data_IF_963939972381
#
_entry.id   IF_963939972381
#
_cell.length_a   1.000
_cell.length_b   1.000
_cell.length_c   1.000
_cell.angle_alpha   90.00
_cell.angle_beta   90.00
_cell.angle_gamma   90.00
#
_symmetry.space_group_name_H-M   'P 1'
#
loop_
_entity.id
_entity.type
_entity.pdbx_description
1 polymer ?
#
# COMPACT_ATOMS: atom_id res chain seq x y z
N UNK A 1 -3.37 -0.89 23.09
CA UNK A 1 -2.33 -0.50 22.14
C UNK A 1 -1.07 -1.36 22.06
N UNK A 2 -1.08 -1.56 20.64
CA UNK A 2 -0.08 -2.66 19.94
C UNK A 2 1.10 -2.05 19.87
N UNK A 3 2.33 -2.76 20.14
CA UNK A 3 3.85 -2.37 20.00
C UNK A 3 3.57 -2.00 18.34
N UNK A 4 3.66 -0.92 17.91
CA UNK A 4 3.93 -0.87 16.63
C UNK A 4 5.23 -1.15 16.12
N UNK A 5 5.69 -2.33 15.56
CA UNK A 5 7.06 -3.05 15.03
C UNK A 5 7.33 -1.75 14.26
N UNK A 6 8.65 -1.81 13.62
CA UNK A 6 9.10 -0.34 12.83
C UNK A 6 8.08 -0.49 11.55
N UNK A 7 7.78 0.76 11.10
CA UNK A 7 6.87 0.56 9.78
C UNK A 7 7.87 -0.58 8.62
N UNK A 8 6.98 -0.98 7.85
CA UNK A 8 7.88 -1.60 6.90
C UNK A 8 8.13 -1.00 5.85
N UNK A 9 9.27 -1.04 5.24
CA UNK A 9 10.07 -0.59 3.88
C UNK A 9 10.67 -1.24 3.01
N UNK A 10 10.83 -0.20 2.06
CA UNK A 10 11.37 -1.16 0.77
C UNK A 10 12.76 -0.67 0.51
N UNK A 11 13.11 0.31 1.10
CA UNK A 11 14.56 0.47 1.06
C UNK A 11 15.02 0.28 2.80
N UNK A 12 16.34 0.07 2.61
CA UNK A 12 17.56 0.12 3.88
C UNK A 12 17.59 1.60 4.26
N UNK A 13 18.31 2.12 5.75
CA UNK A 13 18.82 3.00 5.72
C UNK A 13 20.28 3.53 5.05
N UNK A 14 20.97 2.63 5.36
CA UNK A 14 22.16 2.87 4.36
C UNK A 14 21.75 3.07 2.49
N UNK A 15 20.84 2.34 2.05
CA UNK A 15 20.18 2.90 0.70
C UNK A 15 20.05 4.39 0.62
N UNK A 16 19.35 5.11 1.36
CA UNK A 16 18.56 6.33 1.46
C UNK A 16 19.81 7.19 1.74
N UNK A 17 21.00 6.68 2.99
CA UNK A 17 22.18 7.77 2.81
C UNK A 17 22.59 7.48 1.60
N UNK A 18 23.33 6.91 1.10
CA UNK A 18 23.87 6.55 -0.28
C UNK A 18 23.15 7.10 -1.25
N UNK A 19 22.16 7.33 -1.50
CA UNK A 19 21.19 8.21 -2.19
C UNK A 19 21.40 9.41 -2.34
N UNK A 20 21.25 9.89 -0.88
CA UNK A 20 21.51 11.14 -0.30
C UNK A 20 22.90 12.00 -0.81
N UNK A 21 23.78 11.01 -0.72
CA UNK A 21 25.30 11.57 -0.52
C UNK A 21 26.25 9.69 -0.82
N UNK A 22 26.90 9.62 -2.59
CA UNK A 22 27.56 8.63 -2.62
C UNK A 22 28.79 8.29 -1.79
N UNK A 23 29.39 9.92 -1.28
CA UNK A 23 30.74 9.16 -0.67
C UNK A 23 30.27 9.18 0.63
N UNK A 24 29.05 9.51 1.53
CA UNK A 24 28.80 9.32 2.81
C UNK A 24 28.73 7.64 3.20
N UNK A 25 29.77 7.12 3.85
CA UNK A 25 29.86 6.02 4.83
C UNK A 25 28.94 5.61 5.67
N UNK A 26 27.92 4.77 5.30
CA UNK A 26 26.62 4.84 6.52
C UNK A 26 27.04 4.35 7.84
N UNK A 27 28.40 3.66 7.77
CA UNK A 27 28.87 3.06 9.30
C UNK A 27 29.69 4.16 10.11
N UNK A 28 29.50 5.19 9.79
CA UNK A 28 30.47 6.33 10.92
C UNK A 28 28.71 7.56 10.94
N UNK A 29 27.50 7.20 10.24
CA UNK A 29 26.70 8.06 10.34
C UNK A 29 26.30 8.21 11.74
N UNK A 30 25.53 9.44 12.74
CA UNK A 30 25.23 9.21 13.86
C UNK A 30 24.26 8.58 13.78
N UNK A 31 23.64 7.41 14.89
CA UNK A 31 22.44 6.79 14.90
C UNK A 31 20.69 7.64 14.60
N UNK A 32 21.35 9.05 15.08
CA UNK A 32 20.13 10.15 14.98
C UNK A 32 19.67 9.99 13.65
N UNK A 33 20.20 10.35 12.74
CA UNK A 33 20.67 10.30 11.50
C UNK A 33 20.18 9.26 10.31
N UNK A 34 20.44 8.10 11.05
CA UNK A 34 20.03 6.83 10.72
C UNK A 34 18.68 6.36 10.80
N UNK A 35 17.83 6.86 11.91
CA UNK A 35 16.47 6.74 12.66
C UNK A 35 15.92 7.40 11.93
N UNK A 36 16.57 8.69 11.42
CA UNK A 36 15.63 9.95 10.37
C UNK A 36 15.83 9.25 9.01
N UNK A 37 16.30 8.61 8.84
CA UNK A 37 16.44 7.62 7.12
C UNK A 37 15.37 6.50 7.11
N UNK A 38 15.82 5.55 8.44
CA UNK A 38 14.66 4.98 8.29
C UNK A 38 13.07 4.99 8.26
N UNK A 39 12.67 6.43 8.63
CA UNK A 39 11.60 6.88 9.50
C UNK A 39 11.06 7.77 7.73
N UNK A 40 12.08 8.04 7.01
CA UNK A 40 12.12 8.66 5.73
C UNK A 40 11.64 7.58 4.55
N UNK A 41 12.40 6.74 4.68
CA UNK A 41 12.04 5.03 3.91
C UNK A 41 10.71 4.97 4.06
N UNK A 42 10.20 4.77 5.51
CA UNK A 42 9.05 4.50 5.30
C UNK A 42 7.83 4.94 5.08
N UNK A 43 7.76 6.85 5.20
CA UNK A 43 7.18 7.34 4.32
C UNK A 43 6.84 7.29 3.15
N UNK A 44 8.11 7.68 2.34
CA UNK A 44 8.54 7.01 0.60
C UNK A 44 7.77 5.47 0.55
N UNK A 45 7.88 4.69 0.92
CA UNK A 45 7.01 3.02 1.12
C UNK A 45 5.77 3.33 0.93
N UNK A 46 5.08 4.31 1.85
CA UNK A 46 3.94 4.61 2.02
C UNK A 46 3.59 5.55 0.56
N UNK A 47 4.14 6.75 0.56
CA UNK A 47 3.95 7.91 -0.89
C UNK A 47 4.12 6.13 -1.96
N UNK A 48 5.10 6.02 -2.21
CA UNK A 48 4.69 4.58 -3.35
C UNK A 48 3.73 4.14 -3.69
N UNK A 49 3.02 3.65 -2.31
CA UNK A 49 2.07 2.72 -2.37
C UNK A 49 0.58 3.61 -3.09
N UNK A 50 1.12 4.53 -2.09
CA UNK A 50 -0.56 4.95 -2.45
C UNK A 50 -0.54 5.89 -4.00
N UNK A 51 0.68 6.12 -4.57
CA UNK A 51 0.63 7.04 -5.88
C UNK A 51 1.01 5.63 -6.98
N UNK A 52 1.21 4.60 -6.68
CA UNK A 52 1.25 3.08 -7.47
C UNK A 52 -0.15 2.59 -7.49
N UNK A 53 -0.56 2.56 -6.12
CA UNK A 53 -1.30 0.98 -5.78
C UNK A 53 -1.23 -0.30 -5.65
N UNK A 54 0.26 -0.17 -5.76
CA UNK A 54 1.27 -0.99 -5.51
C UNK A 54 2.04 -2.01 -4.18
N UNK A 55 1.89 -2.55 -3.66
CA UNK A 55 2.17 -2.95 -2.74
C UNK A 55 3.32 -4.11 -3.05
N UNK A 56 4.57 -4.58 -2.45
CA UNK A 56 5.60 -5.60 -2.70
C UNK A 56 5.55 -6.43 -0.77
N UNK A 57 4.26 -5.83 -0.26
CA UNK A 57 3.88 -6.56 1.43
C UNK A 57 2.39 -6.81 1.05
N UNK A 58 2.23 -7.81 2.21
CA UNK A 58 0.54 -7.91 2.43
C UNK A 58 0.02 -6.44 3.43
N UNK A 59 -0.58 -5.65 2.84
CA UNK A 59 -1.36 -4.19 3.14
C UNK A 59 -2.58 -4.73 3.39
N UNK A 60 -3.27 -4.42 4.94
CA UNK A 60 -4.70 -4.64 5.36
C UNK A 60 -5.46 -3.66 4.85
N UNK A 61 -6.82 -3.70 4.15
CA UNK A 61 -7.86 -2.53 4.16
C UNK A 61 -8.82 -3.06 5.26
N UNK A 62 -8.84 -1.48 6.18
CA UNK A 62 -9.68 -1.36 7.14
C UNK A 62 -8.96 -2.30 8.49
N UNK A 63 -9.45 -2.09 9.42
CA UNK A 63 -9.18 -2.99 11.03
C UNK A 63 -10.24 -4.01 10.78
N UNK A 64 -9.65 -4.98 11.70
CA UNK A 64 -10.62 -6.47 11.69
C UNK A 64 -11.50 -6.14 12.60
N UNK A 65 -11.40 -5.39 13.33
CA UNK A 65 -12.08 -5.42 14.98
C UNK A 65 -12.90 -3.94 14.64
N UNK A 66 -12.81 -2.92 13.93
CA UNK A 66 -13.55 -2.12 13.18
C UNK A 66 -14.08 -1.75 12.06
N UNK A 67 -15.38 -2.74 12.14
CA UNK A 67 -16.00 -2.73 10.75
C UNK A 67 -16.54 -1.15 9.89
N UNK A 68 -16.17 -0.12 10.67
CA UNK A 68 -16.49 1.18 9.76
C UNK A 68 -15.30 1.33 9.47
N UNK A 69 -14.39 0.84 9.16
CA UNK A 69 -13.42 1.15 8.62
C UNK A 69 -12.62 0.59 7.52
N UNK A 70 -13.75 -0.50 7.14
CA UNK A 70 -13.84 -1.55 5.97
C UNK A 70 -14.70 -0.93 4.75
N UNK A 71 -14.04 -1.76 3.34
CA UNK A 71 -14.28 -1.61 2.32
C UNK A 71 -16.14 -1.45 1.94
N UNK A 72 -16.83 -0.63 1.98
CA UNK A 72 -17.87 -1.02 1.14
C UNK A 72 -18.57 -0.70 0.36
N UNK A 73 -19.59 -1.31 -0.29
CA UNK A 73 -19.91 -0.86 -1.74
C UNK A 73 -21.35 -1.00 -1.75
N UNK A 74 -21.69 0.08 -1.88
CA UNK A 74 -23.73 0.79 -2.43
C UNK A 74 -23.71 -0.37 -3.41
N UNK A 75 -24.87 -0.13 -3.58
CA UNK A 75 -25.98 -0.66 -4.78
C UNK A 75 -25.47 0.05 -6.17
N UNK A 76 -24.81 1.33 -6.10
CA UNK A 76 -24.67 2.04 -7.24
C UNK A 76 -22.99 1.26 -7.69
N UNK A 77 -22.40 0.84 -6.95
CA UNK A 77 -20.87 0.55 -7.34
C UNK A 77 -21.03 -1.01 -7.81
N UNK A 78 -22.12 -1.41 -8.29
CA UNK A 78 -22.52 -2.89 -8.44
C UNK A 78 -22.54 -2.75 -10.55
N UNK A 79 -21.67 -3.35 -10.91
CA UNK A 79 -21.33 -3.52 -12.37
C UNK A 79 -22.58 -4.64 -12.87
N UNK A 80 -22.84 -5.19 -12.22
CA UNK A 80 -24.22 -6.04 -12.29
C UNK A 80 -24.97 -6.28 -10.97
N UNK A 81 -25.98 -6.91 -11.65
CA UNK A 81 -27.07 -7.31 -10.00
C UNK A 81 -27.22 -8.77 -10.11
N UNK A 82 -26.65 -9.26 -11.15
CA UNK A 82 -27.28 -10.81 -11.16
C UNK A 82 -25.93 -11.65 -12.28
N UNK A 83 -25.17 -11.89 -11.02
CA UNK A 83 -25.46 -11.77 -9.73
C UNK A 83 -24.49 -10.35 -9.46
N UNK A 84 -24.56 -9.86 -8.62
CA UNK A 84 -23.82 -8.37 -8.31
C UNK A 84 -22.43 -8.29 -8.24
N UNK A 85 -21.81 -7.27 -8.95
CA UNK A 85 -20.45 -7.64 -8.96
C UNK A 85 -19.94 -6.55 -8.83
N UNK A 86 -18.82 -6.32 -7.96
CA UNK A 86 -17.99 -5.11 -7.32
C UNK A 86 -16.30 -5.35 -7.67
N UNK A 87 -16.37 -4.01 -7.91
CA UNK A 87 -14.17 -3.94 -8.29
C UNK A 87 -14.32 -3.51 -6.79
N UNK A 88 -13.03 -4.45 -6.31
CA UNK A 88 -12.45 -3.99 -5.30
C UNK A 88 -11.53 -2.94 -5.51
N UNK A 89 -11.39 -1.77 -4.30
CA UNK A 89 -11.04 -0.75 -4.40
C UNK A 89 -9.23 -0.77 -4.62
N UNK A 90 -8.81 -2.01 -4.15
CA UNK A 90 -7.19 -1.72 -4.03
C UNK A 90 -6.87 -2.88 -4.99
N UNK A 91 -5.91 -2.39 -5.52
CA UNK A 91 -5.14 -3.34 -6.77
C UNK A 91 -4.99 -4.70 -5.87
N UNK A 92 -4.74 -6.01 -6.78
CA UNK A 92 -3.81 -7.41 -6.53
C UNK A 92 -4.52 -7.81 -5.34
N UNK A 93 -5.95 -7.96 -4.68
CA UNK A 93 -6.13 -8.33 -3.45
C UNK A 93 -5.54 -9.73 -3.62
N UNK A 94 -5.32 -10.18 -2.47
CA UNK A 94 -4.49 -11.84 -2.05
C UNK A 94 -5.84 -12.50 -1.86
N UNK A 95 -5.49 -13.78 -1.79
CA UNK A 95 -6.43 -15.15 -1.48
C UNK A 95 -7.17 -14.69 0.09
N UNK A 96 -8.51 -14.81 -0.14
CA UNK A 96 -8.99 -14.52 1.55
C UNK A 96 -8.45 -15.43 2.27
N UNK A 97 -8.58 -15.08 3.72
CA UNK A 97 -7.99 -15.97 4.33
C UNK A 97 -9.16 -15.32 5.77
N UNK A 98 -9.92 -16.12 6.43
CA UNK A 98 -10.80 -15.69 7.53
C UNK A 98 -9.12 -16.16 8.95
N UNK A 99 -8.25 -16.81 9.04
CA UNK A 99 -7.34 -17.13 10.07
C UNK A 99 -6.42 -15.83 10.20
N UNK A 100 -6.20 -15.14 8.83
CA UNK A 100 -5.46 -13.74 8.53
C UNK A 100 -6.65 -12.65 9.00
N UNK A 101 -7.64 -12.97 9.22
CA UNK A 101 -8.35 -11.98 9.63
C UNK A 101 -9.31 -10.86 8.63
N UNK A 102 -8.88 -11.55 7.36
CA UNK A 102 -10.07 -11.42 6.43
C UNK A 102 -11.20 -11.39 6.03
N UNK A 103 -12.61 -10.87 6.33
CA UNK A 103 -14.24 -10.92 6.46
C UNK A 103 -14.95 -10.44 5.26
N UNK A 104 -15.42 -10.86 4.58
CA UNK A 104 -16.48 -10.45 3.61
C UNK A 104 -18.22 -11.03 4.50
N UNK A 105 -18.35 -9.53 4.52
CA UNK A 105 -19.94 -9.39 5.49
C UNK A 105 -20.75 -9.06 4.10
N UNK A 106 -22.28 -9.70 3.62
CA UNK A 106 -23.29 -9.41 3.07
C UNK A 106 -24.32 -8.89 3.55
N UNK A 107 -25.30 -7.64 3.59
CA UNK A 107 -26.57 -7.34 4.04
C UNK A 107 -27.51 -7.68 4.17
N UNK A 108 -27.81 -8.86 5.41
CA UNK A 108 -29.48 -9.41 5.40
C UNK A 108 -30.34 -8.13 5.77
N UNK A 109 -29.65 -7.41 6.53
CA UNK A 109 -31.20 -6.36 6.88
C UNK A 109 -30.43 -4.75 6.91
N UNK A 110 -31.59 -4.22 7.58
CA UNK A 110 -30.66 -2.32 7.61
C UNK A 110 -29.83 -2.12 8.79
N UNK A 111 -29.64 -3.17 9.53
CA UNK A 111 -28.48 -3.19 10.17
C UNK A 111 -27.98 -4.77 10.72
N UNK A 112 -27.92 -5.50 9.68
CA UNK A 112 -27.81 -6.93 10.12
C UNK A 112 -26.74 -7.19 8.85
N UNK A 113 -25.90 -7.47 9.33
CA UNK A 113 -24.42 -7.83 8.38
C UNK A 113 -24.51 -10.03 8.58
N UNK A 114 -24.32 -10.67 7.57
CA UNK A 114 -23.96 -12.30 7.66
C UNK A 114 -22.66 -12.11 7.02
N UNK A 115 -21.71 -12.89 7.71
CA UNK A 115 -20.11 -13.09 7.04
C UNK A 115 -20.27 -14.46 6.46
N UNK A 116 -19.74 -14.35 5.54
CA UNK A 116 -19.98 -15.23 4.39
C UNK A 116 -18.37 -16.03 3.89
N UNK A 117 -17.61 -15.55 4.74
CA UNK A 117 -16.48 -15.60 4.51
C UNK A 117 -15.54 -17.14 4.06
N UNK A 118 -16.48 -18.19 4.81
CA UNK A 118 -15.88 -19.29 4.89
C UNK A 118 -17.20 -19.85 3.19
N UNK A 119 -17.97 -19.50 2.64
CA UNK A 119 -18.92 -19.96 1.95
C UNK A 119 -18.44 -19.20 0.59
N UNK A 120 -17.15 -19.18 -0.15
CA UNK A 120 -16.01 -19.25 -1.46
C UNK A 120 -17.25 -20.57 -2.44
N UNK A 121 -17.49 -19.33 -3.45
CA UNK A 121 -17.76 -20.81 -4.44
C UNK A 121 -20.02 -20.81 -4.29
N UNK A 122 -20.18 -20.49 -3.05
CA UNK A 122 -22.21 -20.82 -2.64
C UNK A 122 -22.26 -19.36 -2.61
N UNK A 123 -22.05 -18.60 -1.88
CA UNK A 123 -22.15 -17.05 -1.83
C UNK A 123 -21.58 -16.15 -2.38
N UNK A 124 -20.17 -16.26 -2.78
CA UNK A 124 -19.09 -15.48 -3.48
C UNK A 124 -18.47 -15.67 -4.37
N UNK A 125 -17.51 -15.76 -5.08
CA UNK A 125 -16.54 -15.81 -5.69
C UNK A 125 -15.49 -14.71 -6.39
N UNK A 126 -14.27 -14.60 -6.41
CA UNK A 126 -13.25 -13.54 -6.08
C UNK A 126 -12.55 -13.94 -7.74
N UNK A 127 -12.91 -13.21 -8.68
CA UNK A 127 -11.70 -12.63 -9.68
C UNK A 127 -10.76 -12.22 -9.19
N UNK A 128 -9.44 -12.48 -8.37
CA UNK A 128 -8.16 -12.18 -8.37
C UNK A 128 -7.57 -11.49 -9.20
N UNK A 129 -7.37 -11.88 -10.53
CA UNK A 129 -6.72 -10.91 -11.41
C UNK A 129 -7.33 -9.50 -12.05
N UNK A 130 -9.13 -9.39 -12.08
CA UNK A 130 -10.29 -8.52 -12.35
C UNK A 130 -10.35 -7.79 -11.21
N UNK A 131 -9.74 -8.37 -9.88
CA UNK A 131 -10.37 -7.79 -8.84
C UNK A 131 -11.55 -7.81 -8.24
N UNK A 132 -12.05 -8.54 -9.07
CA UNK A 132 -14.13 -8.80 -8.99
C UNK A 132 -14.60 -9.53 -8.16
N UNK A 133 -15.61 -9.25 -7.28
CA UNK A 133 -16.15 -9.78 -6.20
C UNK A 133 -17.59 -10.06 -6.85
N UNK A 134 -18.15 -11.44 -6.84
CA UNK A 134 -18.94 -11.75 -7.47
C UNK A 134 -19.97 -12.45 -6.60
N UNK A 135 -21.49 -11.43 -5.66
CA UNK A 135 -22.03 -11.88 -5.06
C UNK A 135 -23.44 -12.40 -5.36
N UNK A 136 -23.57 -13.53 -4.85
CA UNK A 136 -24.88 -14.64 -5.95
C UNK A 136 -25.86 -14.01 -5.07
N UNK A 137 -27.10 -13.92 -6.07
CA UNK A 137 -28.47 -13.02 -5.51
C UNK A 137 -29.22 -13.46 -4.51
N UNK A 138 -28.85 -15.15 -4.18
CA UNK A 138 -29.72 -15.92 -2.86
C UNK A 138 -29.45 -14.93 -1.75
N UNK A 139 -28.31 -14.39 -1.34
CA UNK A 139 -28.18 -14.26 -0.34
C UNK A 139 -28.38 -12.76 -0.13
N UNK A 140 -29.04 -11.84 -0.86
CA UNK A 140 -29.35 -10.25 -0.56
C UNK A 140 -30.87 -10.49 -0.67
N UNK A 141 -31.11 -9.27 0.77
CA UNK A 141 -32.39 -9.15 1.20
C UNK A 141 -32.96 -7.97 0.45
N UNK A 142 -31.53 -7.31 0.03
CA UNK A 142 -32.35 -5.86 -0.72
C UNK A 142 -31.95 -6.04 -2.57
N UNK A 143 -33.16 -5.84 -2.43
CA UNK A 143 -32.96 -5.23 -4.64
C UNK A 143 -32.85 -4.36 -4.55
N UNK A 144 -32.32 -4.12 -6.03
CA UNK A 144 -31.63 -3.07 -6.70
C UNK A 144 -32.61 -1.58 -6.86
N UNK A 145 -33.90 -1.62 -6.55
CA UNK A 145 -35.14 -1.00 -6.41
C UNK A 145 -35.61 -0.26 -5.33
N UNK A 146 -34.63 -0.64 -3.80
CA UNK A 146 -34.36 -0.56 -2.58
C UNK A 146 -33.45 0.98 -3.01
N UNK A 147 -33.16 1.67 -1.73
CA UNK A 147 -32.39 2.84 -2.13
C UNK A 147 -31.16 2.85 -2.32
N UNK A 148 -31.07 3.57 -3.58
CA UNK A 148 -30.11 3.26 -4.49
C UNK A 148 -28.62 3.27 -3.45
N UNK A 149 -28.47 3.94 -2.43
CA UNK A 149 -27.28 4.17 -1.67
C UNK A 149 -27.24 3.03 -0.62
N UNK A 150 -27.88 1.96 -1.11
CA UNK A 150 -28.23 1.26 0.51
C UNK A 150 -26.83 0.04 0.26
N UNK A 151 -25.71 0.21 1.00
CA UNK A 151 -24.83 -0.93 1.04
C UNK A 151 -24.69 -1.98 1.58
N UNK A 152 -24.54 -2.90 0.34
CA UNK A 152 -24.78 -4.39 0.74
C UNK A 152 -24.16 -5.18 0.94
N UNK A 153 -22.66 -4.75 0.83
CA UNK A 153 -21.44 -5.60 1.13
C UNK A 153 -20.80 -4.72 1.93
N UNK A 154 -19.82 -5.64 2.81
CA UNK A 154 -18.64 -4.89 3.44
C UNK A 154 -17.38 -6.06 3.66
N UNK A 155 -16.45 -5.42 3.68
CA UNK A 155 -15.06 -6.48 3.58
C UNK A 155 -13.77 -5.57 4.50
N UNK A 156 -13.24 -6.40 4.71
CA UNK A 156 -11.73 -6.39 5.19
C UNK A 156 -10.38 -7.14 4.46
N UNK A 157 -9.97 -7.50 3.98
CA UNK A 157 -8.96 -7.99 2.83
C UNK A 157 -7.54 -7.24 3.18
N UNK A 158 -6.78 -8.52 2.97
CA UNK A 158 -5.68 -7.88 2.04
C UNK A 158 -5.18 -7.99 1.03
N UNK A 159 -4.10 -6.80 0.41
CA UNK A 159 -3.75 -6.39 -1.02
C UNK A 159 -2.45 -6.64 -1.01
N UNK A 160 -1.82 -6.83 -1.99
CA UNK A 160 -0.20 -6.95 -2.14
C UNK A 160 0.48 -7.66 -2.80
N UNK A 161 1.25 -8.66 -2.78
CA UNK A 161 2.23 -9.35 -4.37
C UNK A 161 1.21 -10.65 -4.30
N UNK A 162 0.65 -10.77 -5.22
CA UNK A 162 -0.15 -11.63 -5.73
C UNK A 162 0.48 -12.98 -5.54
N UNK A 163 0.74 -14.21 -4.66
CA UNK A 163 0.93 -15.59 -4.97
C UNK A 163 2.70 -15.78 -4.82
N UNK A 164 3.19 -14.29 -3.73
CA UNK A 164 4.54 -14.89 -3.89
C UNK A 164 4.62 -14.36 -2.04
N UNK A 165 5.83 -15.31 -1.61
CA UNK A 165 6.42 -15.12 -0.55
C UNK A 165 7.56 -14.05 -0.16
N UNK A 166 6.62 -12.86 0.60
CA UNK A 166 7.12 -11.88 1.04
C UNK A 166 8.65 -12.12 2.07
N UNK A 167 9.69 -12.16 1.74
CA UNK A 167 11.03 -12.00 2.92
C UNK A 167 10.81 -11.05 3.56
N UNK A 168 10.49 -10.62 4.84
CA UNK A 168 10.89 -9.58 5.72
C UNK A 168 11.56 -9.34 6.62
N UNK A 169 12.71 -8.78 6.27
CA UNK A 169 13.98 -8.65 7.61
C UNK A 169 13.45 -8.48 8.62
N UNK A 170 14.70 -8.51 9.54
CA UNK A 170 14.69 -8.36 10.85
C UNK A 170 14.49 -6.64 11.39
N UNK A 171 15.16 -5.71 10.64
CA UNK A 171 14.65 -4.43 10.19
C UNK A 171 13.47 -3.84 9.78
N UNK A 172 12.44 -4.74 9.28
CA UNK A 172 11.17 -4.60 8.39
C UNK A 172 11.85 -4.24 7.03
N UNK A 173 12.45 -4.18 6.68
CA UNK A 173 12.45 -4.15 5.29
C UNK A 173 12.16 -5.71 4.43
N UNK A 174 11.63 -4.95 3.08
CA UNK A 174 10.86 -6.05 2.43
C UNK A 174 12.00 -6.75 1.42
N UNK A 175 12.69 -7.60 1.42
CA UNK A 175 13.92 -8.17 0.48
C UNK A 175 13.43 -8.36 -1.14
N UNK A 176 12.08 -8.65 -1.12
CA UNK A 176 11.26 -9.13 -2.58
C UNK A 176 11.27 -7.49 -3.46
N UNK A 177 11.35 -6.72 -2.81
CA UNK A 177 11.38 -5.50 -3.45
C UNK A 177 12.10 -5.26 -4.51
N UNK A 178 11.75 -5.31 -5.59
CA UNK A 178 12.43 -4.74 -7.45
C UNK A 178 13.92 -3.81 -6.88
N UNK A 179 14.57 -4.00 -7.52
CA UNK A 179 15.90 -2.91 -7.03
C UNK A 179 15.52 -1.34 -7.72
N UNK A 180 14.89 -1.03 -8.62
CA UNK A 180 14.27 0.08 -9.22
C UNK A 180 13.39 1.10 -8.31
N UNK A 181 12.42 -0.09 -7.79
CA UNK A 181 11.44 0.39 -6.45
C UNK A 181 12.42 0.59 -5.33
N UNK A 182 13.33 -0.25 -4.77
CA UNK A 182 14.37 0.37 -3.59
C UNK A 182 15.12 1.45 -3.84
N UNK A 183 15.62 1.42 -5.33
CA UNK A 183 16.17 2.91 -5.60
C UNK A 183 15.18 3.99 -5.71
N UNK A 184 14.35 4.13 -5.93
CA UNK A 184 12.81 4.89 -6.10
C UNK A 184 12.54 5.63 -4.92
N UNK A 185 12.67 4.17 -4.10
CA UNK A 185 12.17 4.47 -2.70
C UNK A 185 13.10 5.60 -1.98
N UNK A 186 14.44 4.95 -1.89
CA UNK A 186 15.45 5.54 -1.62
C UNK A 186 15.55 7.11 -1.73
N UNK A 187 15.88 6.79 -2.95
CA UNK A 187 15.76 8.70 -3.75
C UNK A 187 14.86 9.48 -2.98
N UNK A 188 13.50 8.77 -2.94
CA UNK A 188 12.31 9.68 -2.38
C UNK A 188 12.54 10.12 -0.90
N UNK A 189 13.34 9.37 -0.27
CA UNK A 189 13.53 9.23 1.14
C UNK A 189 14.32 10.04 1.43
N UNK A 190 15.51 10.59 0.10
CA UNK A 190 16.40 11.05 0.40
C UNK A 190 15.96 12.73 -0.01
N UNK A 191 15.38 12.96 -0.54
CA UNK A 191 15.25 14.05 -0.75
C UNK A 191 14.06 14.92 0.00
N UNK A 192 13.12 13.99 0.69
CA UNK A 192 12.22 14.19 1.99
C UNK A 192 13.41 14.48 2.78
N UNK A 193 14.60 13.86 3.17
CA UNK A 193 15.72 14.00 4.10
C UNK A 193 16.67 15.72 4.06
N UNK A 194 16.78 15.76 2.34
CA UNK A 194 17.71 16.88 1.90
C UNK A 194 16.53 18.24 2.47
N UNK A 195 15.41 18.21 2.23
CA UNK A 195 14.58 19.56 1.97
C UNK A 195 13.88 19.71 3.71
N UNK A 196 14.18 18.72 4.19
CA UNK A 196 13.83 18.47 6.28
C UNK A 196 14.91 19.05 6.78
N UNK A 197 16.26 19.13 6.29
CA UNK A 197 17.64 19.35 7.07
C UNK A 197 17.53 20.90 6.70
N UNK A 198 16.88 22.05 6.97
CA UNK A 198 17.42 23.47 7.11
C UNK A 198 17.88 23.66 8.35
N UNK A 199 18.29 22.65 9.25
CA UNK A 199 18.91 23.66 10.55
C UNK A 199 20.46 22.41 10.91
N UNK A 200 20.53 20.96 9.96
CA UNK A 200 21.78 20.19 10.86
C UNK A 200 22.35 18.82 10.50
N UNK A 201 22.51 18.93 9.10
CA UNK A 201 23.53 18.20 8.81
C UNK A 201 25.30 18.50 8.07
N UNK A 202 26.01 19.14 9.18
CA UNK A 202 27.18 19.33 8.49
C UNK A 202 27.83 18.10 7.91
N UNK A 203 27.13 18.14 6.49
CA UNK A 203 27.30 17.29 5.24
C UNK A 203 28.31 18.38 4.10
N UNK A 204 29.90 17.71 4.37
CA UNK A 204 30.53 18.99 3.62
C UNK A 204 30.22 19.30 2.08
N UNK A 205 30.15 20.37 2.56
CA UNK A 205 30.33 20.77 0.74
C UNK A 205 31.46 20.43 -0.10
N UNK A 206 31.29 19.31 -0.57
CA UNK A 206 32.40 18.73 -2.02
C UNK A 206 32.08 19.07 -2.90
N UNK A 207 32.15 20.10 -3.07
CA UNK A 207 32.05 21.14 -4.47
C UNK A 207 31.89 20.55 -5.65
N UNK A 208 30.47 19.71 -5.41
CA UNK A 208 30.19 19.19 -6.83
C UNK A 208 28.02 19.62 -6.69
N UNK A 209 27.90 20.24 -5.71
CA UNK A 209 26.43 20.70 -5.68
C UNK A 209 26.08 21.64 -6.98
N UNK A 210 25.84 21.15 -7.89
CA UNK A 210 24.30 21.23 -8.49
C UNK A 210 23.55 21.97 -7.41
N UNK A 211 22.78 22.71 -7.32
CA UNK A 211 22.33 23.48 -6.08
C UNK A 211 20.79 22.61 -5.55
N UNK A 212 21.09 22.51 -4.15
CA UNK A 212 20.46 21.20 -3.56
C UNK A 212 18.89 21.48 -3.74
N UNK A 213 18.19 22.47 -4.36
CA UNK A 213 17.18 22.16 -5.14
C UNK A 213 17.17 21.51 -6.47
N UNK A 214 18.18 21.88 -7.17
CA UNK A 214 18.18 20.53 -8.27
C UNK A 214 18.52 19.04 -8.32
N UNK A 215 18.83 19.11 -7.25
CA UNK A 215 19.32 17.41 -6.11
C UNK A 215 17.78 17.44 -5.92
N UNK A 216 17.32 17.75 -5.14
CA UNK A 216 16.30 17.55 -4.91
C UNK A 216 15.25 17.31 -5.56
N UNK A 217 14.97 17.64 -6.78
CA UNK A 217 14.30 18.10 -8.11
C UNK A 217 14.85 16.72 -8.71
N UNK A 218 16.20 16.31 -8.92
CA UNK A 218 16.46 15.02 -9.50
C UNK A 218 16.11 14.08 -9.02
N UNK A 219 16.45 13.48 -7.81
CA UNK A 219 15.60 12.43 -6.90
C UNK A 219 14.31 12.35 -7.04
N UNK A 220 13.65 13.59 -6.98
CA UNK A 220 12.01 13.38 -6.84
C UNK A 220 11.64 13.13 -8.37
N UNK A 221 12.29 13.52 -9.68
CA UNK A 221 12.18 12.86 -11.03
C UNK A 221 12.70 11.32 -11.24
N UNK A 222 13.59 10.67 -10.60
CA UNK A 222 13.83 9.70 -10.33
C UNK A 222 12.51 8.68 -9.63
N UNK A 223 12.30 9.34 -8.58
CA UNK A 223 10.51 8.48 -8.34
C UNK A 223 9.57 8.62 -9.07
N UNK A 224 9.14 9.50 -9.37
CA UNK A 224 8.06 10.03 -10.36
C UNK A 224 8.06 9.12 -11.96
N UNK A 225 9.44 8.97 -12.30
CA UNK A 225 9.69 8.03 -13.26
C UNK A 225 9.60 6.71 -13.47
N UNK A 226 10.45 5.99 -12.25
CA UNK A 226 9.84 4.76 -11.93
C UNK A 226 8.07 4.79 -11.12
N UNK A 227 7.28 5.36 -10.36
CA UNK A 227 6.22 5.40 -10.29
C UNK A 227 5.58 5.53 -11.30
N UNK A 228 5.59 6.22 -12.41
CA UNK A 228 4.74 5.86 -13.45
C UNK A 228 4.26 4.17 -14.40
N UNK A 229 6.03 4.15 -14.34
CA UNK A 229 6.25 3.08 -15.15
C UNK A 229 5.11 1.88 -14.55
N UNK A 230 5.21 1.71 -12.76
CA UNK A 230 4.52 0.85 -12.17
C UNK A 230 2.68 1.62 -12.36
N UNK A 231 2.63 2.73 -12.07
CA UNK A 231 1.03 2.72 -12.12
C UNK A 231 0.31 2.78 -13.45
N UNK A 232 1.28 2.44 -14.37
CA UNK A 232 0.72 2.22 -15.34
C UNK A 232 0.31 3.51 -16.75
N UNK A 233 0.41 4.53 -16.04
CA UNK A 233 0.65 5.88 -16.60
C UNK A 233 1.98 6.49 -17.61
N UNK A 234 2.15 5.93 -18.27
CA UNK A 234 3.55 6.12 -19.20
C UNK A 234 2.85 7.43 -19.28
N UNK A 235 4.24 8.79 -19.31
CA UNK A 235 3.89 10.00 -19.70
C UNK A 235 4.47 10.30 -21.22
N UNK A 236 4.78 8.97 -21.72
CA UNK A 236 5.14 9.34 -22.91
C UNK A 236 3.89 10.28 -23.64
#
# INVERSE_FOLDING_TARGET
MSTAGDPIRYATADEVLLALDADTDPATVPEHTRNRAIKRAASATNKWINRTGRAFHPVRVGAVDEPRSWEVHDVQDAMSWSPATVTLDNARPMPLDPAEGDTIEIRSGRSQWDDVTDEEGDAWAMDYRRRRLRVFERRRAISRRDDPNTSFVRLTYRYGPLGEDVQINADNVVESAPPDVREAVAAKAASMLALSDNTALDIPDNGQLASRTSRSEALESAYEDTAAEYSGFSSL
#
